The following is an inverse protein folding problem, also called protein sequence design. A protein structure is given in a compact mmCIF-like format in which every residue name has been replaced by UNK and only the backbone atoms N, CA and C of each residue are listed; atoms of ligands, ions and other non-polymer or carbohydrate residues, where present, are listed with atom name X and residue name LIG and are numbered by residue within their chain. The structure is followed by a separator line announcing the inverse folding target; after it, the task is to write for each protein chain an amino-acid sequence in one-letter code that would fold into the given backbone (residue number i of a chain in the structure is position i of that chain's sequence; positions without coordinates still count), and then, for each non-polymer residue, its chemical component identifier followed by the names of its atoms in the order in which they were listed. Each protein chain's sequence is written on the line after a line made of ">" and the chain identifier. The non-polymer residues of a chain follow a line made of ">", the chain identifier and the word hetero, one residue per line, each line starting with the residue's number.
data_IF_237880696141
#
_entry.id   IF_237880696141
#
_cell.length_a   1.000
_cell.length_b   1.000
_cell.length_c   1.000
_cell.angle_alpha   90.00
_cell.angle_beta   90.00
_cell.angle_gamma   90.00
#
_symmetry.space_group_name_H-M   'P 1'
#
loop_
_entity.id
_entity.type
_entity.pdbx_description
1 polymer ?
#
# COMPACT_ATOMS: atom_id res chain seq x y z
N UNK A 1 23.81 43.41 24.60
CA UNK A 1 23.25 42.45 25.76
C UNK A 1 22.28 40.95 25.16
N UNK A 2 21.57 41.19 24.19
CA UNK A 2 20.83 40.23 23.79
C UNK A 2 21.31 39.60 22.53
N UNK A 3 22.57 40.41 21.62
CA UNK A 3 22.84 40.03 20.71
C UNK A 3 24.14 39.09 20.66
N UNK A 4 24.56 39.22 21.67
CA UNK A 4 26.41 38.56 21.62
C UNK A 4 25.55 37.13 22.42
N UNK A 5 24.61 36.66 22.74
CA UNK A 5 23.97 35.24 23.50
C UNK A 5 23.80 34.38 21.95
N UNK A 6 23.34 34.89 21.10
CA UNK A 6 22.61 34.18 19.36
C UNK A 6 24.06 34.00 19.09
N UNK A 7 25.18 34.45 19.73
CA UNK A 7 26.67 34.06 18.03
C UNK A 7 27.63 32.34 18.92
N UNK A 8 26.74 32.13 19.96
CA UNK A 8 27.10 30.55 20.52
C UNK A 8 26.64 29.63 20.93
N UNK A 9 25.14 29.44 19.56
CA UNK A 9 24.41 28.84 19.71
C UNK A 9 25.43 28.17 18.47
N UNK A 10 25.83 26.79 18.66
CA UNK A 10 26.57 25.82 17.59
C UNK A 10 25.23 25.65 16.90
N UNK A 11 25.67 26.08 15.14
CA UNK A 11 24.75 25.74 14.17
C UNK A 11 24.95 24.76 14.19
N UNK A 12 24.16 23.48 14.36
CA UNK A 12 24.07 22.05 14.27
C UNK A 12 24.41 21.56 12.63
N UNK A 13 25.96 20.94 12.82
CA UNK A 13 26.12 20.52 11.49
C UNK A 13 25.39 20.61 10.12
N UNK A 14 23.93 20.21 10.24
CA UNK A 14 23.22 20.28 9.18
C UNK A 14 22.08 20.53 9.76
N UNK A 15 22.32 22.36 9.79
CA UNK A 15 20.58 22.82 10.44
C UNK A 15 19.88 23.03 9.33
N UNK A 16 18.19 22.26 9.21
CA UNK A 16 17.49 22.64 8.33
C UNK A 16 17.25 24.14 7.64
N UNK A 17 17.78 24.17 6.38
CA UNK A 17 18.18 25.64 5.69
C UNK A 17 16.86 25.67 4.92
N UNK A 18 15.71 26.68 5.29
CA UNK A 18 14.95 26.97 3.94
C UNK A 18 15.55 27.62 2.79
N UNK A 19 15.57 26.60 1.52
CA UNK A 19 15.74 27.02 0.59
C UNK A 19 17.23 27.44 -0.35
N UNK A 20 18.14 26.95 0.91
CA UNK A 20 19.88 27.02 0.39
C UNK A 20 20.49 25.95 -0.17
N UNK A 21 20.38 25.12 -0.82
CA UNK A 21 20.49 24.15 -1.58
C UNK A 21 20.50 24.66 -3.08
N UNK A 22 21.86 25.48 -3.46
CA UNK A 22 21.92 26.01 -4.79
C UNK A 22 22.84 24.58 -5.79
N UNK A 23 22.42 23.61 -5.59
CA UNK A 23 22.70 22.80 -6.59
C UNK A 23 21.56 22.82 -7.24
N UNK A 24 21.77 23.39 -9.16
CA UNK A 24 20.95 23.15 -9.91
C UNK A 24 20.06 21.83 -10.34
N UNK A 25 19.41 21.73 -9.33
CA UNK A 25 18.63 20.39 -9.31
C UNK A 25 18.08 19.90 -11.36
N UNK A 26 18.34 18.66 -11.14
CA UNK A 26 18.19 18.22 -12.81
C UNK A 26 17.09 18.56 -13.12
N UNK A 27 16.49 18.15 -14.19
CA UNK A 27 15.04 18.17 -14.86
C UNK A 27 14.44 17.39 -14.30
N UNK A 28 14.78 15.95 -13.96
CA UNK A 28 14.55 15.09 -13.38
C UNK A 28 13.86 15.07 -12.20
N UNK A 29 14.66 15.54 -11.01
CA UNK A 29 15.25 15.69 -9.81
C UNK A 29 13.52 16.70 -9.18
N UNK A 30 13.19 17.74 -10.17
CA UNK A 30 12.11 18.66 -9.93
C UNK A 30 10.92 18.29 -10.72
N UNK A 31 11.31 17.15 -11.62
CA UNK A 31 9.81 16.25 -11.76
C UNK A 31 9.54 15.46 -11.05
N UNK A 32 10.38 14.68 -10.19
CA UNK A 32 10.27 14.14 -9.05
C UNK A 32 9.31 14.75 -8.12
N UNK A 33 10.14 15.62 -7.34
CA UNK A 33 9.60 16.54 -6.64
C UNK A 33 8.72 17.14 -6.73
N UNK A 34 8.39 17.69 -7.79
CA UNK A 34 6.79 17.63 -8.21
C UNK A 34 5.28 17.08 -7.90
N UNK A 35 6.11 15.99 -8.23
CA UNK A 35 4.84 14.56 -8.21
C UNK A 35 5.00 14.55 -6.63
N UNK A 36 6.17 14.16 -6.13
CA UNK A 36 6.05 13.93 -4.81
C UNK A 36 5.38 15.32 -3.63
N UNK A 37 5.42 16.57 -4.30
CA UNK A 37 4.82 17.53 -3.47
C UNK A 37 3.20 17.21 -3.51
N UNK A 38 2.63 16.98 -4.69
CA UNK A 38 1.61 16.39 -4.81
C UNK A 38 0.89 15.32 -3.75
N UNK A 39 1.65 14.06 -3.86
CA UNK A 39 1.49 13.14 -3.27
C UNK A 39 1.46 13.36 -1.79
N UNK A 40 2.38 14.13 -1.11
CA UNK A 40 2.18 15.25 0.32
C UNK A 40 0.81 15.08 0.44
N UNK A 41 0.69 16.68 -0.50
CA UNK A 41 -0.59 16.80 -0.72
C UNK A 41 -1.85 16.34 -0.33
N UNK A 42 -2.20 15.08 -0.65
CA UNK A 42 -3.23 14.33 -1.40
C UNK A 42 -3.98 13.96 0.10
N UNK A 43 -5.45 14.54 -0.22
CA UNK A 43 -6.55 14.33 0.45
C UNK A 43 -8.20 14.20 -0.09
N UNK A 44 -8.82 13.64 0.55
CA UNK A 44 -10.31 13.15 0.16
C UNK A 44 -10.77 15.01 -0.57
N UNK A 45 -10.30 15.85 0.13
CA UNK A 45 -11.26 17.35 -0.13
C UNK A 45 -10.28 17.82 -1.43
N UNK A 46 -9.08 17.96 -1.81
CA UNK A 46 -8.35 17.76 -2.75
C UNK A 46 -8.01 17.11 -4.30
N UNK A 47 -8.86 15.68 -3.92
CA UNK A 47 -8.02 14.59 -4.72
C UNK A 47 -8.45 15.06 -6.13
N UNK A 48 -10.11 15.09 -6.19
CA UNK A 48 -9.20 15.44 -8.52
C UNK A 48 -8.48 16.26 -8.70
N UNK A 49 -8.15 17.75 -7.78
CA UNK A 49 -7.27 18.59 -7.92
C UNK A 49 -5.82 17.94 -8.25
N UNK A 50 -5.40 17.22 -7.77
CA UNK A 50 -4.14 16.56 -7.13
C UNK A 50 -4.22 15.45 -8.63
N UNK A 51 -4.72 14.65 -8.68
CA UNK A 51 -4.84 14.06 -10.15
C UNK A 51 -5.30 14.45 -11.43
N UNK A 52 -5.61 15.55 -11.29
CA UNK A 52 -5.57 16.53 -12.54
C UNK A 52 -4.32 17.18 -12.78
N UNK A 53 -3.65 17.87 -11.74
CA UNK A 53 -2.02 18.18 -11.71
C UNK A 53 -0.90 17.01 -12.02
N UNK A 54 -1.32 15.85 -11.20
CA UNK A 54 -0.08 14.91 -11.33
C UNK A 54 -0.35 14.54 -13.06
N UNK A 55 -1.30 14.44 -13.30
CA UNK A 55 -1.49 14.35 -15.10
C UNK A 55 -0.92 14.94 -16.13
N UNK A 56 -0.59 16.45 -15.29
CA UNK A 56 -0.50 16.89 -16.80
C UNK A 56 1.39 17.37 -16.40
N UNK A 57 2.27 16.75 -15.44
CA UNK A 57 3.42 16.61 -15.45
C UNK A 57 4.18 15.33 -16.16
N UNK A 58 5.09 16.76 -17.12
CA UNK A 58 5.78 15.37 -17.91
C UNK A 58 6.91 14.45 -17.74
N UNK A 59 6.33 13.20 -17.76
CA UNK A 59 7.31 12.79 -16.77
C UNK A 59 8.25 11.86 -18.04
N UNK A 60 9.87 12.11 -17.66
CA UNK A 60 11.22 11.69 -18.13
C UNK A 60 11.33 10.24 -17.45
N UNK A 61 11.84 9.62 -18.59
CA UNK A 61 12.47 8.25 -18.44
C UNK A 61 12.97 7.89 -17.05
N UNK A 62 13.07 7.24 -16.14
CA UNK A 62 13.46 6.91 -14.58
C UNK A 62 12.92 8.04 -13.76
N UNK A 63 12.14 8.75 -14.22
CA UNK A 63 11.49 9.43 -13.08
C UNK A 63 10.10 9.05 -12.49
N UNK A 64 9.38 8.15 -12.97
CA UNK A 64 8.17 7.65 -12.54
C UNK A 64 8.62 6.74 -11.44
N UNK A 65 9.80 5.08 -11.78
CA UNK A 65 10.00 5.04 -10.12
C UNK A 65 10.32 5.23 -9.16
N UNK A 66 11.02 6.35 -8.62
CA UNK A 66 11.12 6.99 -7.24
C UNK A 66 9.75 7.58 -6.74
N UNK A 67 8.69 7.58 -7.95
CA UNK A 67 7.11 8.07 -7.24
C UNK A 67 6.49 6.93 -7.22
N UNK A 68 6.46 6.19 -7.73
CA UNK A 68 5.78 4.58 -7.59
C UNK A 68 6.45 3.88 -6.02
N UNK A 69 7.50 4.33 -5.39
CA UNK A 69 8.78 3.91 -4.96
C UNK A 69 7.67 4.74 -3.68
N UNK A 70 7.47 6.17 -3.71
CA UNK A 70 7.13 7.19 -2.36
C UNK A 70 5.49 6.74 -2.41
N UNK A 71 4.64 6.38 -3.52
CA UNK A 71 3.46 6.22 -3.53
C UNK A 71 3.12 4.80 -2.95
N UNK A 72 3.97 3.62 -2.96
CA UNK A 72 3.59 2.82 -2.55
C UNK A 72 4.42 2.51 -0.88
N UNK A 73 5.11 3.03 -0.22
CA UNK A 73 5.83 3.84 0.68
C UNK A 73 4.59 4.33 1.37
N UNK A 74 3.89 5.03 1.16
CA UNK A 74 2.52 5.98 1.96
C UNK A 74 1.47 4.73 1.89
N UNK A 75 0.94 4.48 0.81
CA UNK A 75 -0.13 3.32 0.75
C UNK A 75 -0.05 2.12 2.18
N UNK A 76 1.75 1.96 2.33
CA UNK A 76 1.65 0.61 3.19
C UNK A 76 1.79 1.17 4.62
N UNK A 77 2.29 2.54 5.26
CA UNK A 77 2.67 3.22 6.46
C UNK A 77 1.55 4.12 6.38
N UNK A 78 0.88 4.72 5.57
CA UNK A 78 -0.19 5.41 5.93
C UNK A 78 -1.84 4.81 6.49
N UNK A 79 -2.40 3.24 6.75
CA UNK A 79 -2.95 2.79 6.91
C UNK A 79 -4.48 3.11 6.34
N UNK A 80 -4.71 4.60 6.96
CA UNK A 80 -6.18 4.98 7.10
C UNK A 80 -6.00 5.85 5.79
N UNK A 81 -5.22 6.08 4.85
CA UNK A 81 -5.26 6.83 4.04
C UNK A 81 -4.91 5.48 2.67
N UNK A 82 -5.12 3.96 2.82
CA UNK A 82 -4.48 3.40 1.49
C UNK A 82 -5.61 2.95 0.73
N UNK A 83 -6.86 3.26 1.40
CA UNK A 83 -7.73 3.21 -0.11
C UNK A 83 -8.00 4.65 -0.86
N UNK A 84 -7.84 5.32 0.14
CA UNK A 84 -7.09 7.34 -0.78
C UNK A 84 -6.01 6.67 -2.18
N UNK A 85 -4.87 5.96 -1.52
CA UNK A 85 -3.83 5.88 -2.66
C UNK A 85 -4.03 4.71 -3.82
N UNK A 86 -4.92 3.66 -2.80
CA UNK A 86 -4.84 2.61 -4.61
C UNK A 86 -6.08 3.84 -5.55
N UNK A 87 -6.94 3.98 -4.78
CA UNK A 87 -8.05 5.20 -5.81
C UNK A 87 -7.58 5.94 -6.33
N UNK A 88 -6.24 7.07 -5.91
CA UNK A 88 -5.19 7.99 -6.90
C UNK A 88 -4.83 6.93 -8.08
N UNK A 89 -4.21 5.54 -7.48
CA UNK A 89 -3.59 5.03 -8.79
C UNK A 89 -4.58 4.43 -9.97
N UNK A 90 -5.58 4.23 -9.36
CA UNK A 90 -6.94 3.91 -10.45
C UNK A 90 -7.39 5.07 -11.34
N UNK A 91 -7.47 6.40 -10.50
CA UNK A 91 -7.58 7.36 -11.40
C UNK A 91 -6.87 7.90 -12.38
N UNK A 92 -5.39 8.09 -12.18
CA UNK A 92 -5.15 8.25 -12.45
C UNK A 92 -4.61 7.47 -14.14
N UNK A 93 -4.65 5.74 -13.52
CA UNK A 93 -4.41 5.09 -14.41
C UNK A 93 -5.75 5.45 -16.00
N UNK A 94 -6.89 5.40 -15.02
CA UNK A 94 -7.71 5.57 -16.33
C UNK A 94 -7.88 6.75 -17.16
N UNK A 95 -7.35 8.06 -16.28
CA UNK A 95 -6.90 9.54 -17.32
C UNK A 95 -5.61 9.22 -18.26
N UNK A 96 -5.12 8.60 -18.08
CA UNK A 96 -3.96 8.24 -19.00
C UNK A 96 -4.21 7.37 -20.05
N UNK A 97 -5.30 6.37 -20.01
CA UNK A 97 -5.70 5.47 -20.67
C UNK A 97 -6.68 5.73 -21.74
N UNK A 98 -7.62 7.11 -21.07
CA UNK A 98 -8.41 7.93 -21.82
C UNK A 98 -7.63 9.20 -22.62
N UNK A 99 -6.63 9.43 -22.14
CA UNK A 99 -5.61 10.48 -23.30
C UNK A 99 -5.19 9.68 -24.25
N UNK A 100 -4.28 8.34 -24.19
CA UNK A 100 -3.70 7.61 -25.01
C UNK A 100 -5.15 7.04 -26.47
N UNK A 101 -6.47 6.93 -25.93
CA UNK A 101 -7.30 6.40 -26.37
C UNK A 101 -8.37 7.82 -26.97
N UNK A 102 -8.07 8.74 -26.72
CA UNK A 102 -9.31 10.03 -27.15
C UNK A 102 -8.20 10.54 -28.53
N UNK A 103 -8.34 9.58 -29.79
CA UNK A 103 -8.13 10.05 -31.05
C UNK A 103 -8.84 8.62 -32.14
N UNK A 104 -9.74 8.51 -31.51
CA UNK A 104 -10.91 7.47 -32.51
C UNK A 104 -12.41 7.70 -31.66
N UNK A 105 -13.25 8.37 -32.30
CA UNK A 105 -14.75 8.33 -32.37
C UNK A 105 -14.82 7.69 -33.31
N UNK A 106 -14.94 6.10 -33.46
CA UNK A 106 -16.15 5.93 -34.37
C UNK A 106 -17.24 5.27 -33.66
N UNK A 107 -18.34 5.86 -34.05
CA UNK A 107 -19.83 5.56 -33.67
C UNK A 107 -20.28 4.17 -34.08
N UNK A 108 -21.08 3.55 -32.97
CA UNK A 108 -21.75 2.53 -33.49
C UNK A 108 -22.12 1.73 -34.70
N UNK A 109 -21.78 0.50 -34.95
CA UNK A 109 -22.77 -0.81 -35.03
C UNK A 109 -21.77 -2.21 -35.40
N UNK A 110 -22.54 -2.94 -34.97
CA UNK A 110 -22.47 -4.30 -35.17
C UNK A 110 -21.56 -5.09 -34.66
N UNK A 111 -22.03 -6.75 -33.74
CA UNK A 111 -21.63 -7.85 -33.66
C UNK A 111 -21.66 -8.44 -34.87
N UNK A 112 -20.22 -9.22 -34.58
CA UNK A 112 -20.48 -10.79 -34.82
C UNK A 112 -18.88 -11.26 -34.75
N UNK A 113 -18.74 -12.36 -34.26
CA UNK A 113 -17.75 -13.18 -33.86
C UNK A 113 -17.02 -13.52 -35.33
N UNK A 114 -15.86 -14.63 -34.56
CA UNK A 114 -14.61 -15.04 -35.29
C UNK A 114 -13.51 -14.19 -36.57
N UNK A 115 -12.71 -14.55 -35.89
CA UNK A 115 -11.25 -15.04 -36.32
C UNK A 115 -10.12 -15.07 -35.64
N UNK A 116 -9.61 -15.92 -34.80
CA UNK A 116 -7.79 -16.46 -34.98
C UNK A 116 -7.33 -16.33 -35.78
N UNK A 117 -6.52 -15.09 -36.19
CA UNK A 117 -4.98 -15.03 -36.69
C UNK A 117 -4.67 -13.48 -36.79
N UNK A 118 -3.39 -13.19 -35.64
CA UNK A 118 -2.85 -12.35 -36.36
C UNK A 118 -1.77 -12.58 -35.46
N UNK A 119 -0.72 -13.30 -35.26
CA UNK A 119 0.68 -13.46 -34.82
C UNK A 119 1.27 -12.56 -36.20
N UNK A 120 2.34 -11.66 -35.64
CA UNK A 120 2.91 -10.73 -36.61
C UNK A 120 2.24 -9.76 -37.45
N UNK A 121 2.53 -8.45 -36.80
CA UNK A 121 2.94 -7.51 -37.10
C UNK A 121 3.30 -6.10 -35.76
N UNK A 122 3.65 -6.73 -34.46
CA UNK A 122 4.40 -5.75 -34.11
C UNK A 122 5.69 -5.13 -34.43
N UNK A 123 5.03 -4.13 -35.55
CA UNK A 123 6.02 -3.34 -36.24
C UNK A 123 6.75 -2.24 -35.08
N UNK A 124 8.33 -2.04 -34.64
CA UNK A 124 8.59 -1.18 -33.68
C UNK A 124 7.54 0.07 -33.04
N UNK A 125 7.27 -0.56 -32.17
CA UNK A 125 7.03 0.55 -30.56
C UNK A 125 8.11 1.49 -30.51
N UNK A 126 8.48 2.77 -31.03
CA UNK A 126 9.35 4.04 -30.83
C UNK A 126 9.77 3.83 -28.80
N UNK A 127 10.46 4.22 -28.77
CA UNK A 127 10.49 4.61 -27.50
C UNK A 127 10.02 5.83 -26.28
N UNK A 128 9.04 6.06 -26.79
CA UNK A 128 7.69 6.25 -25.71
C UNK A 128 7.47 5.04 -24.68
N UNK A 129 8.41 5.28 -23.99
CA UNK A 129 8.58 4.14 -22.38
C UNK A 129 6.83 4.78 -21.68
N UNK A 130 5.71 4.45 -22.16
CA UNK A 130 4.51 4.96 -21.99
C UNK A 130 4.22 4.72 -20.02
N UNK A 131 3.95 5.99 -19.61
CA UNK A 131 3.88 5.82 -18.13
C UNK A 131 2.76 5.36 -17.78
N UNK A 132 3.40 3.70 -17.22
CA UNK A 132 2.17 2.63 -16.76
C UNK A 132 2.58 2.47 -15.34
N UNK A 133 2.04 3.48 -14.26
CA UNK A 133 1.65 3.91 -13.43
C UNK A 133 1.19 2.22 -12.46
N UNK A 134 0.53 1.89 -12.93
CA UNK A 134 -0.22 0.44 -12.82
C UNK A 134 0.55 -0.58 -12.98
N UNK A 135 1.31 -1.02 -13.91
CA UNK A 135 2.17 -2.37 -14.01
C UNK A 135 2.95 -2.13 -13.26
N UNK A 136 3.91 -0.82 -12.45
CA UNK A 136 5.07 -0.63 -11.80
C UNK A 136 4.07 -0.61 -10.62
N UNK A 137 2.84 -0.32 -9.94
CA UNK A 137 2.47 -0.56 -8.64
C UNK A 137 2.53 -1.90 -8.81
N UNK A 138 1.80 -2.80 -9.47
CA UNK A 138 1.95 -4.22 -9.17
C UNK A 138 2.76 -4.79 -9.11
N UNK A 139 3.76 -4.53 -10.22
CA UNK A 139 5.04 -5.15 -10.08
C UNK A 139 5.54 -4.95 -8.37
N UNK A 140 5.84 -3.49 -7.97
CA UNK A 140 6.31 -3.19 -6.81
C UNK A 140 5.52 -4.45 -5.37
N UNK A 141 4.56 -4.29 -5.63
CA UNK A 141 3.88 -4.89 -4.76
C UNK A 141 3.90 -7.05 -5.16
N UNK A 142 3.99 -6.90 -5.79
CA UNK A 142 4.30 -8.79 -6.49
C UNK A 142 5.75 -8.90 -5.79
N UNK A 143 6.70 -8.00 -5.91
CA UNK A 143 7.80 -8.36 -5.51
C UNK A 143 8.14 -8.14 -4.24
N UNK A 144 7.02 -7.07 -3.44
CA UNK A 144 7.41 -7.33 -2.28
C UNK A 144 7.05 -8.66 -1.27
N UNK A 145 6.05 -9.35 -1.92
CA UNK A 145 5.21 -10.78 -1.52
C UNK A 145 5.73 -11.60 -2.20
N UNK A 146 6.69 -11.49 -2.78
CA UNK A 146 7.82 -12.86 -3.22
C UNK A 146 8.66 -12.67 -2.26
N UNK A 147 8.97 -11.56 -1.72
CA UNK A 147 10.11 -11.07 -0.45
C UNK A 147 9.81 -11.57 0.70
N UNK A 148 8.34 -11.78 1.02
CA UNK A 148 7.87 -12.52 2.23
C UNK A 148 8.29 -13.95 2.33
N UNK A 149 9.23 -14.74 1.00
CA UNK A 149 9.82 -15.30 1.20
C UNK A 149 11.09 -15.87 1.38
N UNK A 150 11.55 -14.72 0.88
CA UNK A 150 13.25 -14.38 1.35
C UNK A 150 13.43 -13.73 2.62
N UNK A 151 15.02 -14.22 3.08
CA UNK A 151 15.31 -13.56 4.32
C UNK A 151 16.01 -11.96 3.99
N UNK A 152 15.71 -11.53 2.63
CA UNK A 152 16.34 -10.17 2.24
C UNK A 152 15.40 -9.20 1.70
N UNK A 153 15.29 -8.22 2.19
CA UNK A 153 14.49 -6.77 2.43
C UNK A 153 14.90 -5.66 2.04
N UNK A 154 15.24 -5.83 0.74
CA UNK A 154 15.98 -4.23 0.13
C UNK A 154 15.33 -2.70 0.77
N UNK A 155 14.17 -3.18 0.34
CA UNK A 155 12.87 -2.26 0.94
C UNK A 155 12.88 -1.61 2.45
N UNK A 156 13.16 -2.45 3.24
CA UNK A 156 13.66 -2.31 4.82
C UNK A 156 14.29 -1.60 4.34
N UNK A 157 15.51 -1.81 4.32
CA UNK A 157 16.58 -0.49 4.46
C UNK A 157 16.19 0.56 3.42
N UNK A 158 15.68 0.78 2.44
CA UNK A 158 15.02 2.25 2.04
C UNK A 158 13.95 2.92 2.39
N UNK A 159 13.09 2.25 3.48
CA UNK A 159 12.37 2.40 4.61
C UNK A 159 13.03 2.77 5.44
N UNK A 160 13.68 2.06 6.65
CA UNK A 160 14.50 2.65 7.47
C UNK A 160 15.27 3.79 7.05
N UNK A 161 15.97 4.13 5.70
CA UNK A 161 16.86 5.10 5.32
C UNK A 161 15.26 6.53 5.14
N UNK A 162 14.83 6.11 4.85
CA UNK A 162 13.57 7.11 4.53
C UNK A 162 12.77 8.10 6.46
N UNK A 163 12.94 6.82 7.12
CA UNK A 163 12.18 6.88 8.21
C UNK A 163 13.52 7.47 9.18
N UNK A 164 14.98 7.07 9.19
CA UNK A 164 16.41 7.99 9.24
C UNK A 164 15.87 9.52 9.16
N UNK A 165 15.99 9.80 7.83
CA UNK A 165 16.13 10.93 7.14
C UNK A 165 15.22 11.89 7.66
N UNK A 166 13.71 11.38 7.65
CA UNK A 166 12.64 12.05 8.49
C UNK A 166 13.01 12.51 9.85
N UNK A 167 13.51 11.43 10.65
CA UNK A 167 14.10 11.88 12.45
C UNK A 167 14.97 12.82 12.29
N UNK A 168 16.26 12.32 11.29
CA UNK A 168 17.21 13.06 11.65
C UNK A 168 17.06 15.15 11.19
N UNK A 169 16.53 15.05 9.77
CA UNK A 169 15.66 16.54 9.98
C UNK A 169 15.36 17.03 11.19
N UNK A 170 14.74 16.09 12.34
CA UNK A 170 13.80 16.44 13.21
C UNK A 170 15.02 16.73 14.72
N UNK A 171 15.89 15.93 14.48
CA UNK A 171 16.50 16.07 15.82
C UNK A 171 17.95 15.24 15.29
N UNK A 172 19.21 16.46 15.28
CA UNK A 172 20.62 15.94 14.78
C UNK A 172 21.40 15.36 15.75
N UNK A 173 21.17 15.36 17.03
CA UNK A 173 21.85 14.40 18.34
C UNK A 173 21.32 12.88 17.56
N UNK A 174 20.11 12.55 17.20
CA UNK A 174 19.69 11.54 17.07
C UNK A 174 20.26 10.78 16.28
N UNK A 175 21.39 11.31 15.47
CA UNK A 175 21.99 10.29 14.50
C UNK A 175 23.18 9.57 15.15
N UNK A 176 24.03 10.39 16.75
CA UNK A 176 24.35 9.60 17.35
C UNK A 176 24.27 8.54 17.94
N UNK A 177 22.91 8.96 18.85
CA UNK A 177 22.48 7.95 19.29
C UNK A 177 21.54 6.87 18.72
N UNK A 178 21.72 6.62 17.91
CA UNK A 178 21.41 5.56 16.35
C UNK A 178 22.59 4.60 16.41
N UNK A 179 23.87 5.65 15.94
CA UNK A 179 24.92 4.96 15.63
C UNK A 179 25.48 4.15 16.76
N UNK A 180 24.72 5.05 18.25
CA UNK A 180 25.63 4.00 19.74
C UNK A 180 24.52 2.91 19.76
N UNK A 181 23.33 2.73 19.32
CA UNK A 181 22.45 1.96 19.37
C UNK A 181 22.24 0.80 18.07
N UNK A 182 22.55 1.52 17.22
CA UNK A 182 22.67 0.83 16.01
C UNK A 182 24.36 -0.44 15.94
N UNK A 183 25.17 -0.15 17.27
CA UNK A 183 26.50 -0.90 17.09
C UNK A 183 25.93 -2.39 18.08
N UNK A 184 24.82 -1.90 18.70
CA UNK A 184 24.20 -3.36 19.31
C UNK A 184 23.05 -4.42 18.04
N UNK A 185 24.20 -5.14 17.89
CA UNK A 185 23.34 -6.10 17.24
C UNK A 185 21.88 -6.71 16.76
N UNK A 186 21.43 -7.27 18.19
CA UNK A 186 19.92 -7.24 18.93
C UNK A 186 19.42 -5.90 18.37
N UNK A 187 19.72 -4.55 18.34
CA UNK A 187 18.40 -3.80 18.48
C UNK A 187 18.14 -3.49 17.00
N UNK A 188 19.25 -3.56 15.67
CA UNK A 188 18.79 -3.64 15.02
C UNK A 188 18.42 -5.03 13.94
N UNK A 189 18.97 -6.34 14.75
CA UNK A 189 17.88 -7.37 14.32
C UNK A 189 16.39 -7.03 14.57
N UNK A 190 15.99 -6.85 15.64
CA UNK A 190 14.68 -6.19 16.14
C UNK A 190 14.08 -5.54 15.08
N UNK A 191 15.08 -4.33 15.08
CA UNK A 191 13.84 -3.24 13.94
C UNK A 191 14.11 -3.88 12.61
N UNK A 192 14.70 -4.56 12.25
CA UNK A 192 14.66 -5.38 10.57
C UNK A 192 13.39 -6.07 10.92
N UNK A 193 12.83 -6.65 11.73
CA UNK A 193 11.62 -8.02 12.32
C UNK A 193 10.55 -6.79 11.98
N UNK A 194 10.75 -6.04 13.30
CA UNK A 194 9.40 -5.03 13.06
C UNK A 194 9.25 -4.13 11.65
N UNK A 195 9.60 -3.94 10.99
CA UNK A 195 9.89 -3.29 9.79
C UNK A 195 9.43 -3.85 8.44
N UNK A 196 9.96 -5.14 8.30
CA UNK A 196 9.71 -6.35 7.94
C UNK A 196 8.29 -6.28 8.19
N UNK A 197 7.41 -6.32 9.16
CA UNK A 197 5.90 -6.83 9.35
C UNK A 197 5.55 -5.76 8.99
N UNK A 198 6.26 -4.62 9.08
CA UNK A 198 4.97 -3.44 9.13
C UNK A 198 4.74 -3.48 7.16
N UNK A 199 6.04 -3.64 6.50
CA UNK A 199 5.73 -3.75 5.39
C UNK A 199 4.88 -5.25 4.60
N UNK A 200 5.52 -6.12 5.21
CA UNK A 200 4.60 -7.29 4.82
C UNK A 200 2.86 -7.42 4.94
N UNK A 201 2.60 -7.14 6.36
CA UNK A 201 0.99 -6.60 6.45
C UNK A 201 0.60 -5.21 5.41
N UNK A 202 1.29 -4.27 5.69
CA UNK A 202 0.90 -3.11 5.14
C UNK A 202 0.68 -3.20 3.14
N UNK A 203 1.84 -4.28 2.96
CA UNK A 203 1.93 -4.41 1.35
C UNK A 203 0.79 -5.40 1.08
N UNK A 204 0.17 -6.50 1.97
CA UNK A 204 -0.86 -7.06 1.90
C UNK A 204 -2.23 -6.48 1.38
N UNK A 205 -2.53 -5.06 2.65
CA UNK A 205 -3.49 -4.56 2.76
C UNK A 205 -3.38 -3.16 1.62
N UNK A 206 -2.55 -2.78 1.52
CA UNK A 206 -2.40 -2.22 -0.17
C UNK A 206 -2.71 -2.52 -1.31
N UNK A 207 -2.50 -3.99 -1.68
CA UNK A 207 -2.67 -4.52 -2.77
C UNK A 207 -4.06 -4.87 -2.29
N UNK A 208 -4.79 -5.17 -1.25
CA UNK A 208 -6.43 -5.44 -0.91
C UNK A 208 -7.10 -4.00 -1.35
N UNK A 209 -6.63 -3.17 -0.76
CA UNK A 209 -7.27 -1.55 -1.08
C UNK A 209 -7.03 -1.54 -3.22
N UNK A 210 -5.89 -1.90 -4.08
CA UNK A 210 -5.54 -1.96 -5.21
C UNK A 210 -7.11 -2.85 -5.84
N UNK A 211 -7.43 -3.57 -5.64
CA UNK A 211 -8.12 -5.05 -5.86
C UNK A 211 -9.55 -3.90 -5.27
N UNK A 212 -10.10 -3.50 -4.38
CA UNK A 212 -11.22 -2.72 -4.56
C UNK A 212 -11.56 -1.87 -4.94
N UNK A 213 -10.66 -1.14 -5.62
CA UNK A 213 -10.28 -0.12 -6.62
C UNK A 213 -10.24 -0.57 -8.14
N UNK A 214 -10.52 -1.98 -8.42
CA UNK A 214 -10.46 -2.06 -9.69
C UNK A 214 -9.03 -1.57 -10.64
N UNK A 215 -7.77 -1.78 -9.46
CA UNK A 215 -6.62 -1.86 -10.23
C UNK A 215 -6.05 -3.13 -10.61
N UNK A 216 -6.38 -3.95 -9.67
CA UNK A 216 -5.95 -5.76 -9.87
C UNK A 216 -6.81 -6.72 -10.08
N UNK A 217 -6.70 -7.69 -10.49
CA UNK A 217 -7.63 -8.44 -11.33
C UNK A 217 -8.24 -9.71 -10.53
N UNK A 218 -9.01 -10.16 -10.58
CA UNK A 218 -9.69 -11.19 -9.70
C UNK A 218 -8.80 -12.49 -9.58
N UNK A 219 -7.96 -12.89 -10.58
CA UNK A 219 -7.04 -13.85 -11.40
C UNK A 219 -5.78 -13.85 -10.22
N UNK A 220 -5.25 -12.51 -10.31
CA UNK A 220 -4.02 -11.87 -9.90
C UNK A 220 -4.23 -12.32 -8.33
N UNK A 221 -5.60 -11.53 -7.39
CA UNK A 221 -5.77 -11.12 -6.20
C UNK A 221 -5.88 -13.28 -6.06
N UNK A 222 -6.25 -13.97 -6.56
CA UNK A 222 -6.47 -15.27 -6.00
C UNK A 222 -5.45 -16.11 -6.24
N UNK A 223 -4.37 -15.98 -7.11
CA UNK A 223 -3.02 -16.85 -6.99
C UNK A 223 -2.37 -15.93 -6.27
N UNK A 224 -2.39 -15.14 -5.90
CA UNK A 224 -1.62 -14.29 -4.60
C UNK A 224 -1.79 -15.07 -3.14
N UNK A 225 -3.20 -14.94 -3.35
CA UNK A 225 -3.54 -15.27 -1.68
C UNK A 225 -3.35 -17.19 -1.83
N UNK A 226 -3.40 -17.62 -2.93
CA UNK A 226 -3.04 -19.13 -3.06
C UNK A 226 -1.71 -19.55 -2.92
N UNK A 227 -1.14 -19.27 -3.87
CA UNK A 227 0.21 -19.63 -4.31
C UNK A 227 1.37 -18.56 -3.48
N UNK A 228 0.93 -17.52 -2.65
CA UNK A 228 2.31 -16.60 -2.15
C UNK A 228 1.76 -16.58 -1.10
N UNK A 229 0.71 -16.25 -0.34
CA UNK A 229 0.43 -17.21 0.94
C UNK A 229 -0.18 -17.80 2.02
N UNK A 230 -1.07 -18.28 0.77
CA UNK A 230 -1.57 -19.80 1.68
C UNK A 230 -1.02 -21.18 1.52
N UNK A 231 -0.17 -21.62 0.85
CA UNK A 231 0.85 -21.99 0.19
C UNK A 231 2.28 -22.29 1.42
N UNK A 232 2.12 -21.63 2.45
CA UNK A 232 3.37 -21.80 3.63
C UNK A 232 2.81 -21.42 4.61
N UNK A 233 3.32 -22.47 5.70
CA UNK A 233 2.95 -22.96 6.91
C UNK A 233 3.47 -21.69 7.46
N UNK A 234 3.49 -20.49 7.63
CA UNK A 234 4.47 -19.48 8.14
C UNK A 234 3.58 -18.25 8.98
N UNK A 235 3.44 -18.36 10.26
CA UNK A 235 2.97 -17.68 11.16
C UNK A 235 2.74 -16.05 10.41
N UNK A 236 3.69 -15.24 10.11
CA UNK A 236 4.05 -13.93 9.80
C UNK A 236 3.06 -13.88 8.29
N UNK A 237 3.02 -14.89 7.24
CA UNK A 237 2.53 -14.85 6.10
C UNK A 237 1.15 -15.12 6.43
N UNK A 238 0.88 -15.78 6.94
CA UNK A 238 -0.36 -16.19 7.77
C UNK A 238 -1.72 -15.22 8.07
N UNK A 239 -0.71 -14.56 9.07
CA UNK A 239 -0.75 -13.11 9.65
C UNK A 239 -1.35 -12.37 8.30
N UNK A 240 -0.43 -12.39 7.21
CA UNK A 240 -0.55 -11.16 5.86
C UNK A 240 -1.90 -11.92 5.10
N UNK A 241 -2.10 -13.47 4.91
CA UNK A 241 -3.17 -13.95 4.53
C UNK A 241 -4.16 -13.14 4.87
N UNK A 242 -4.54 -13.76 6.09
CA UNK A 242 -6.07 -13.38 7.43
C UNK A 242 -5.82 -11.61 6.78
N UNK A 243 -5.44 -10.88 6.76
CA UNK A 243 -5.64 -9.05 6.63
C UNK A 243 -6.02 -9.26 5.50
N UNK A 244 -5.74 -9.84 4.39
CA UNK A 244 -5.24 -9.24 3.00
C UNK A 244 -6.90 -9.80 2.62
N UNK A 245 -7.49 -10.96 2.96
CA UNK A 245 -8.54 -11.78 2.84
C UNK A 245 -9.95 -11.30 3.91
N UNK A 246 -9.17 -10.35 4.66
CA UNK A 246 -10.24 -9.82 5.13
C UNK A 246 -10.87 -8.20 4.22
N UNK A 247 -10.16 -7.59 3.88
CA UNK A 247 -9.76 -6.59 2.89
C UNK A 247 -11.03 -6.84 1.89
N UNK A 248 -10.53 -8.09 1.03
CA UNK A 248 -10.65 -8.22 -0.10
C UNK A 248 -12.13 -9.10 0.10
N UNK A 249 -12.47 -9.64 0.66
CA UNK A 249 -13.23 -10.97 0.68
C UNK A 249 -14.65 -10.56 0.58
N UNK A 250 -15.45 -9.39 0.55
CA UNK A 250 -16.42 -8.87 0.47
C UNK A 250 -16.69 -8.73 -0.75
N UNK A 251 -15.38 -8.21 -1.57
CA UNK A 251 -15.40 -7.69 -2.60
C UNK A 251 -15.57 -8.94 -3.66
N UNK A 252 -14.67 -10.01 -3.64
CA UNK A 252 -14.26 -11.05 -4.09
C UNK A 252 -15.26 -12.17 -4.00
N UNK A 253 -16.16 -12.38 -2.93
CA UNK A 253 -17.34 -13.45 -2.78
C UNK A 253 -18.35 -12.92 -3.49
N UNK A 254 -18.42 -11.45 -3.89
CA UNK A 254 -19.27 -10.93 -4.84
C UNK A 254 -19.27 -11.21 -6.22
N UNK A 255 -18.01 -11.10 -6.66
CA UNK A 255 -17.26 -10.96 -8.00
C UNK A 255 -17.24 -12.57 -8.08
N UNK A 256 -16.70 -13.63 -7.75
CA UNK A 256 -16.92 -15.08 -7.70
C UNK A 256 -18.60 -15.51 -7.66
N UNK A 257 -19.62 -15.46 -6.83
CA UNK A 257 -20.88 -15.41 -6.76
C UNK A 257 -21.78 -15.41 -8.26
N UNK A 258 -21.20 -14.13 -9.15
CA UNK A 258 -21.37 -13.41 -10.07
C UNK A 258 -20.72 -14.15 -11.70
N UNK A 259 -19.95 -14.89 -11.21
CA UNK A 259 -18.98 -14.80 -12.46
C UNK A 259 -19.25 -16.03 -12.87
N UNK A 260 -19.27 -16.45 -14.10
CA UNK A 260 -18.91 -17.75 -14.81
C UNK A 260 -17.81 -18.67 -15.26
N UNK A 261 -16.75 -18.16 -14.42
CA UNK A 261 -15.63 -18.39 -14.58
C UNK A 261 -15.28 -19.60 -13.20
N UNK A 262 -15.04 -20.83 -13.57
CA UNK A 262 -14.96 -22.00 -12.60
C UNK A 262 -13.66 -21.52 -12.30
N UNK A 263 -12.42 -21.64 -12.97
CA UNK A 263 -11.10 -20.87 -11.70
C UNK A 263 -11.29 -20.64 -10.32
N UNK A 264 -12.20 -19.35 -10.50
CA UNK A 264 -12.34 -18.16 -9.79
C UNK A 264 -13.19 -18.93 -8.29
N UNK A 265 -14.02 -20.25 -8.81
CA UNK A 265 -15.39 -20.73 -7.57
C UNK A 265 -13.63 -21.86 -6.85
N UNK A 266 -13.09 -22.56 -7.75
CA UNK A 266 -12.43 -23.86 -7.22
C UNK A 266 -11.22 -22.77 -6.44
N UNK A 267 -10.29 -21.63 -6.94
CA UNK A 267 -9.22 -20.64 -6.27
C UNK A 267 -10.05 -20.42 -4.76
N UNK A 268 -11.49 -20.05 -5.00
CA UNK A 268 -11.53 -19.78 -3.55
C UNK A 268 -12.07 -20.58 -2.58
N UNK A 269 -12.74 -21.69 -3.13
CA UNK A 269 -12.82 -22.82 -2.53
C UNK A 269 -11.59 -23.78 -2.19
N UNK A 270 -10.66 -23.38 -2.84
CA UNK A 270 -9.11 -23.76 -2.21
C UNK A 270 -8.79 -22.71 -0.92
N UNK A 271 -9.23 -21.68 -0.85
CA UNK A 271 -8.75 -20.60 0.25
C UNK A 271 -9.62 -20.88 1.18
N UNK A 272 -11.18 -21.28 0.99
CA UNK A 272 -12.13 -21.12 2.41
C UNK A 272 -11.61 -22.62 3.10
N UNK A 273 -11.01 -23.72 1.90
CA UNK A 273 -10.61 -25.07 2.77
C UNK A 273 -9.59 -25.19 3.95
N UNK A 274 -8.39 -24.72 3.18
CA UNK A 274 -7.17 -24.10 3.03
C UNK A 274 -7.39 -23.74 4.62
N UNK A 275 -7.88 -22.08 4.84
CA UNK A 275 -8.00 -21.55 6.02
C UNK A 275 -8.87 -22.43 7.25
N UNK A 276 -9.58 -22.79 6.88
CA UNK A 276 -9.85 -24.16 8.03
C UNK A 276 -9.76 -24.87 8.06
N UNK A 277 -8.78 -25.89 7.61
CA UNK A 277 -7.65 -26.64 7.84
C UNK A 277 -6.68 -25.93 8.59
N UNK A 278 -6.03 -25.21 8.18
CA UNK A 278 -5.25 -23.89 9.34
C UNK A 278 -6.00 -24.18 10.78
N UNK A 279 -7.17 -23.48 10.72
CA UNK A 279 -7.61 -22.96 11.89
C UNK A 279 -8.01 -24.56 12.79
N UNK A 280 -8.18 -25.37 12.19
CA UNK A 280 -8.18 -26.97 12.73
C UNK A 280 -7.22 -27.40 13.64
N UNK A 281 -6.20 -26.69 13.03
CA UNK A 281 -4.93 -27.21 13.94
C UNK A 281 -4.40 -26.13 15.05
N UNK A 282 -5.10 -26.32 16.13
CA UNK A 282 -5.12 -25.09 17.28
C UNK A 282 -3.74 -25.07 17.87
N UNK A 283 -2.83 -26.46 17.62
CA UNK A 283 -1.09 -26.69 18.59
C UNK A 283 -0.67 -26.54 17.29
N UNK A 284 -0.78 -26.03 16.33
CA UNK A 284 0.45 -25.40 15.40
C UNK A 284 0.77 -24.11 15.47
N UNK A 285 -0.34 -23.24 15.95
CA UNK A 285 -0.15 -21.61 15.95
C UNK A 285 -0.19 -21.27 17.22
N UNK A 286 0.22 -19.84 17.32
CA UNK A 286 0.05 -19.33 18.47
C UNK A 286 -1.37 -18.68 18.63
N UNK A 287 -1.65 -18.56 19.35
CA UNK A 287 -2.97 -17.99 20.48
C UNK A 287 -3.39 -16.57 19.36
N UNK A 288 -2.57 -16.06 19.12
CA UNK A 288 -3.23 -14.46 18.35
C UNK A 288 -3.23 -15.00 16.76
N UNK A 289 -2.97 -15.81 16.53
CA UNK A 289 -2.54 -16.85 14.88
C UNK A 289 -4.01 -17.41 14.81
N UNK A 290 -4.27 -18.47 15.25
CA UNK A 290 -5.29 -18.80 16.04
C UNK A 290 -6.32 -18.08 15.75
N UNK A 291 -6.53 -17.29 17.09
CA UNK A 291 -7.80 -16.18 17.07
C UNK A 291 -7.99 -15.54 15.63
N UNK A 292 -6.96 -15.12 14.93
CA UNK A 292 -7.16 -14.46 13.68
C UNK A 292 -7.83 -15.36 13.00
N UNK A 293 -7.20 -16.60 12.77
CA UNK A 293 -8.08 -17.66 11.69
C UNK A 293 -9.53 -17.43 12.15
N UNK A 294 -9.82 -17.59 13.09
CA UNK A 294 -11.44 -17.83 13.73
C UNK A 294 -11.99 -16.63 13.59
N UNK A 295 -11.32 -15.60 13.44
CA UNK A 295 -12.05 -13.86 13.69
C UNK A 295 -12.34 -13.82 12.14
N UNK A 296 -11.23 -14.15 11.31
CA UNK A 296 -11.85 -14.56 9.63
C UNK A 296 -12.97 -15.61 9.27
N UNK A 297 -13.07 -16.44 10.02
CA UNK A 297 -14.38 -17.62 9.44
C UNK A 297 -15.82 -17.00 9.96
N UNK A 298 -15.45 -16.24 11.48
CA UNK A 298 -17.10 -15.47 12.06
C UNK A 298 -17.28 -14.36 11.14
N UNK A 299 -15.81 -13.35 10.51
CA UNK A 299 -16.16 -12.43 9.50
C UNK A 299 -16.94 -12.96 8.48
N UNK A 300 -16.61 -14.12 7.56
CA UNK A 300 -16.95 -14.81 6.45
C UNK A 300 -18.69 -15.58 6.99
N UNK A 301 -18.62 -15.54 7.77
CA UNK A 301 -20.17 -16.37 7.98
C UNK A 301 -21.41 -15.46 8.49
N UNK A 302 -20.48 -14.02 8.94
CA UNK A 302 -21.60 -13.36 9.14
C UNK A 302 -21.62 -12.10 7.40
N UNK A 303 -21.44 -12.57 6.55
CA UNK A 303 -21.60 -12.04 4.82
C UNK A 303 -20.48 -10.65 5.35
N UNK A 304 -19.54 -10.47 5.75
CA UNK A 304 -18.38 -9.51 5.92
C UNK A 304 -18.89 -8.46 6.54
N UNK A 305 -19.62 -8.33 7.69
CA UNK A 305 -20.01 -7.69 8.53
C UNK A 305 -19.19 -7.55 10.32
N UNK A 306 -18.50 -6.57 10.15
CA UNK A 306 -17.90 -5.93 11.02
C UNK A 306 -18.91 -6.58 12.28
N UNK A 307 -18.32 -7.01 13.51
CA UNK A 307 -18.46 -6.94 14.80
C UNK A 307 -18.90 -5.51 15.24
N UNK A 308 -20.14 -5.41 15.82
CA UNK A 308 -21.03 -4.30 16.16
C UNK A 308 -20.79 -4.36 17.64
N UNK A 309 -19.49 -3.27 18.46
CA UNK A 309 -19.18 -3.03 19.48
C UNK A 309 -20.32 -2.16 20.15
N UNK A 310 -21.50 -2.99 21.00
CA UNK A 310 -22.58 -2.03 21.39
C UNK A 310 -21.92 -1.61 22.67
N UNK A 311 -21.28 -0.48 22.52
CA UNK A 311 -20.72 -0.19 24.20
C UNK A 311 -21.68 0.27 25.00
N UNK A 312 -22.55 -0.02 26.01
CA UNK A 312 -23.77 0.43 26.45
C UNK A 312 -22.78 1.91 27.39
N UNK A 313 -23.42 2.59 26.66
CA UNK A 313 -23.99 3.93 27.52
C UNK A 313 -24.33 3.40 29.09
N UNK A 314 -23.17 4.20 29.70
CA UNK A 314 -23.56 4.11 30.81
C UNK A 314 -24.46 5.35 31.23
N UNK A 315 -25.43 5.18 31.20
CA UNK A 315 -25.85 6.82 32.01
C UNK A 315 -25.60 6.84 33.12
N UNK A 316 -25.08 7.87 33.37
CA UNK A 316 -24.67 9.12 34.39
C UNK A 316 -25.83 9.72 34.51
N UNK A 317 -26.72 8.76 35.52
CA UNK A 317 -28.21 9.91 36.25
C UNK A 317 -27.34 10.07 37.80
N UNK A 318 -26.96 12.12 37.15
CA UNK A 318 -26.94 13.11 37.79
C UNK A 318 -27.71 13.14 38.90
N UNK A 319 -26.90 13.36 40.16
CA UNK A 319 -27.28 12.80 41.57
C UNK A 319 -28.24 14.30 41.60
N UNK A 320 -29.75 13.74 41.83
CA UNK A 320 -30.61 14.81 42.33
C UNK A 320 -30.32 15.32 43.26
N UNK A 321 -30.19 16.74 43.17
CA UNK A 321 -30.20 18.10 44.26
C UNK A 321 -31.12 18.21 44.97
N UNK A 322 -31.01 17.28 46.54
CA UNK A 322 -32.35 17.61 47.38
C UNK A 322 -32.07 19.08 47.74
N UNK A 323 -33.25 19.78 47.37
CA UNK A 323 -34.03 20.97 47.78
C UNK A 323 -34.73 20.84 49.07
N UNK A 324 -33.68 21.02 49.99
CA UNK A 324 -34.08 20.88 51.76
C UNK A 324 -34.08 22.27 51.86
N UNK A 325 -35.08 22.41 52.63
CA UNK A 325 -35.71 23.63 53.47
C UNK A 325 -34.83 24.81 53.94
#
# INVERSE_FOLDING_TARGET
>A
MVQDILKDLDMADNPWRRGEFKQELTEKDRIIMEAKTLLNKLAENNFQSIVDQFCKINFLPGTIEPIVNTLFVKGILETKFTELHAKFVKSVSDSMDNMATGGTKVDDVGETETERVRTKHVKEVDEAVQFDLKTRMLNKCAMEIHRLHSESSVISDEIYHQKRLNLHMARPDFDELIKNREKDDVFLMHHREALKKIISVGTCQFLGELYNADVVDTDFILTTIVCDLLAYDSEEILECAVKLISVVGKKLERVIKKSLNVDYRDGWDIVLEDIATKASRRDRWSNRVYFMLLDLMDLKERDWLPRVIIIPTRQFKAPKKSRGY
#
